data_IF_436882154827
#
_entry.id   IF_436882154827
#
_cell.length_a   1.000
_cell.length_b   1.000
_cell.length_c   1.000
_cell.angle_alpha   90.00
_cell.angle_beta   90.00
_cell.angle_gamma   90.00
#
_symmetry.space_group_name_H-M   'P 1'
#
loop_
_entity.id
_entity.type
_entity.pdbx_description
1 polymer ?
#
# COMPACT_ATOMS: atom_id res chain seq x y z
N UNK A 1 -16.58 -0.23 -10.50
CA UNK A 1 -16.83 0.51 -9.24
C UNK A 1 -16.34 0.61 -8.62
N UNK A 2 -15.92 2.50 -8.92
CA UNK A 2 -14.93 3.15 -7.67
C UNK A 2 -15.51 3.25 -6.37
N UNK A 3 -14.92 3.59 -5.52
CA UNK A 3 -14.97 4.42 -4.39
C UNK A 3 -16.41 5.18 -4.32
N UNK A 4 -16.94 4.92 -3.34
CA UNK A 4 -18.58 5.66 -3.84
C UNK A 4 -18.03 7.10 -2.24
N UNK A 5 -16.75 6.76 -1.68
CA UNK A 5 -16.12 8.14 -1.26
C UNK A 5 -15.69 8.97 -1.92
N UNK A 6 -15.31 8.72 -3.15
CA UNK A 6 -14.49 9.37 -4.38
C UNK A 6 -14.78 9.46 -5.66
N UNK A 7 -15.98 9.22 -6.13
CA UNK A 7 -16.32 8.65 -6.97
C UNK A 7 -16.83 9.84 -8.40
N UNK A 8 -16.09 11.17 -8.20
CA UNK A 8 -16.16 12.49 -8.90
C UNK A 8 -14.86 12.31 -9.81
N UNK A 9 -13.55 11.76 -9.48
CA UNK A 9 -12.38 11.63 -10.42
C UNK A 9 -12.97 10.74 -11.80
N UNK A 10 -12.83 9.50 -10.69
CA UNK A 10 -13.60 7.96 -12.36
C UNK A 10 -14.57 8.94 -13.03
N UNK A 11 -15.53 9.39 -12.40
CA UNK A 11 -16.62 10.11 -13.29
C UNK A 11 -15.89 10.88 -14.44
N UNK A 12 -15.16 12.18 -14.16
CA UNK A 12 -14.25 12.63 -14.51
C UNK A 12 -13.39 12.20 -15.87
N UNK A 13 -12.23 11.32 -15.50
CA UNK A 13 -12.10 10.11 -16.30
C UNK A 13 -12.91 9.70 -16.99
N UNK A 14 -13.92 9.16 -17.02
CA UNK A 14 -14.96 8.14 -18.19
C UNK A 14 -15.24 9.41 -19.04
N UNK A 15 -15.72 10.76 -18.91
CA UNK A 15 -15.97 11.50 -19.27
C UNK A 15 -15.32 12.01 -20.26
N UNK A 16 -13.72 12.11 -20.33
CA UNK A 16 -12.70 11.93 -21.07
C UNK A 16 -12.76 10.63 -22.28
N UNK A 17 -12.82 9.42 -21.81
CA UNK A 17 -12.52 8.28 -21.80
C UNK A 17 -13.88 8.03 -23.46
N UNK A 18 -15.25 9.14 -23.10
CA UNK A 18 -16.28 9.51 -24.13
C UNK A 18 -15.67 10.18 -25.00
N UNK A 19 -15.05 10.98 -24.88
CA UNK A 19 -14.75 12.42 -25.93
C UNK A 19 -12.97 11.47 -26.73
N UNK A 20 -12.53 10.59 -25.85
CA UNK A 20 -11.51 9.66 -26.77
C UNK A 20 -12.50 8.85 -27.86
N UNK A 21 -13.93 8.59 -28.20
CA UNK A 21 -14.04 7.91 -29.45
C UNK A 21 -14.44 6.01 -28.95
N UNK A 22 -14.31 5.86 -27.60
CA UNK A 22 -14.89 4.57 -27.46
C UNK A 22 -16.14 3.68 -27.67
N UNK A 23 -15.80 3.02 -28.41
CA UNK A 23 -17.70 2.42 -28.88
C UNK A 23 -18.53 2.50 -27.41
N UNK A 24 -19.53 2.79 -27.83
CA UNK A 24 -20.29 2.67 -26.88
C UNK A 24 -20.79 1.11 -26.17
N UNK A 25 -20.51 0.50 -24.34
CA UNK A 25 -20.46 -0.47 -23.81
C UNK A 25 -19.03 -0.91 -23.69
N UNK A 26 -18.15 -0.75 -24.41
CA UNK A 26 -16.97 -1.13 -24.50
C UNK A 26 -16.10 -0.83 -22.91
N UNK A 27 -16.33 0.48 -22.36
CA UNK A 27 -16.04 1.01 -20.93
C UNK A 27 -17.45 1.30 -20.40
N UNK A 28 -17.37 0.86 -19.07
CA UNK A 28 -18.52 1.29 -18.29
C UNK A 28 -18.23 1.53 -16.98
N UNK A 29 -19.31 2.24 -16.00
CA UNK A 29 -19.12 2.92 -14.74
C UNK A 29 -20.50 2.84 -14.28
N UNK A 30 -19.81 2.33 -13.10
CA UNK A 30 -21.18 1.49 -12.74
C UNK A 30 -20.82 1.96 -10.81
N UNK A 31 -21.47 2.81 -10.24
CA UNK A 31 -21.33 3.51 -9.28
C UNK A 31 -21.94 2.52 -8.17
N UNK A 32 -21.78 2.30 -6.83
CA UNK A 32 -22.52 1.68 -6.00
C UNK A 32 -21.74 0.80 -4.54
N UNK A 33 -22.08 0.49 -3.47
CA UNK A 33 -21.89 -0.31 -2.81
C UNK A 33 -21.46 -2.02 -2.83
N UNK A 34 -21.59 -2.82 -1.79
CA UNK A 34 -21.30 -4.15 -1.88
C UNK A 34 -22.48 -4.70 -2.97
N UNK A 35 -23.58 -4.34 -3.10
CA UNK A 35 -24.82 -5.16 -3.67
C UNK A 35 -23.75 -5.08 -5.46
N UNK A 36 -23.54 -3.68 -5.85
CA UNK A 36 -23.15 -3.67 -7.01
C UNK A 36 -21.40 -4.42 -7.11
N UNK A 37 -21.14 -5.06 -5.83
CA UNK A 37 -19.97 -5.95 -6.32
C UNK A 37 -20.14 -7.00 -6.33
N UNK A 38 -21.13 -7.41 -5.72
CA UNK A 38 -21.94 -8.80 -5.66
C UNK A 38 -22.74 -8.90 -6.90
N UNK A 39 -23.20 -8.33 -7.30
CA UNK A 39 -23.91 -8.84 -9.06
C UNK A 39 -22.55 -8.85 -9.68
N UNK A 40 -21.44 -8.57 -9.65
CA UNK A 40 -20.40 -8.32 -10.68
C UNK A 40 -19.94 -9.33 -10.58
N UNK A 41 -19.44 -9.82 -9.47
CA UNK A 41 -19.20 -11.21 -8.94
C UNK A 41 -19.89 -12.47 -9.66
N UNK A 42 -21.16 -12.46 -9.73
CA UNK A 42 -21.89 -13.37 -9.65
C UNK A 42 -22.37 -13.55 -10.92
N UNK A 43 -22.63 -12.75 -11.39
CA UNK A 43 -22.85 -12.35 -13.43
C UNK A 43 -22.28 -12.92 -13.89
N UNK A 44 -22.69 -14.38 -14.85
CA UNK A 44 -21.94 -14.99 -15.46
C UNK A 44 -21.25 -14.44 -17.04
N UNK A 45 -21.56 -13.47 -17.40
CA UNK A 45 -21.01 -12.74 -18.42
C UNK A 45 -19.69 -11.85 -18.04
N UNK A 46 -18.97 -11.89 -16.51
CA UNK A 46 -18.42 -11.41 -16.28
C UNK A 46 -16.82 -12.75 -15.93
N UNK A 47 -15.77 -12.46 -17.20
CA UNK A 47 -15.03 -13.39 -16.69
C UNK A 47 -13.72 -13.37 -15.81
N UNK A 48 -13.26 -12.15 -15.56
CA UNK A 48 -12.34 -11.68 -15.21
C UNK A 48 -12.56 -10.68 -13.71
N UNK A 49 -11.79 -10.65 -12.81
CA UNK A 49 -12.18 -9.40 -11.47
C UNK A 49 -10.63 -8.91 -11.14
N UNK A 50 -10.73 -7.78 -11.02
CA UNK A 50 -9.44 -6.82 -10.89
C UNK A 50 -9.98 -6.06 -9.48
N UNK A 51 -9.06 -6.32 -8.44
CA UNK A 51 -9.82 -5.26 -7.14
C UNK A 51 -8.42 -4.80 -6.24
N UNK A 52 -8.90 -4.10 -6.16
CA UNK A 52 -7.53 -2.99 -4.70
C UNK A 52 -8.61 -2.81 -3.72
N UNK A 53 -8.10 -2.71 -2.20
CA UNK A 53 -8.85 -2.15 -1.29
C UNK A 53 -8.05 -3.34 0.19
N UNK A 54 -8.62 -3.33 0.77
CA UNK A 54 -8.33 -4.26 2.38
C UNK A 54 -8.50 -5.29 2.08
N UNK A 55 -7.49 -5.59 3.10
CA UNK A 55 -7.40 -7.20 2.98
C UNK A 55 -8.59 -8.09 3.03
N UNK A 56 -9.47 -8.07 4.02
CA UNK A 56 -10.31 -8.98 4.52
C UNK A 56 -11.81 -8.54 3.05
N UNK A 57 -11.37 -7.51 2.44
CA UNK A 57 -12.46 -7.24 1.19
C UNK A 57 -11.99 -7.94 -0.18
N UNK A 58 -10.72 -8.01 0.05
CA UNK A 58 -9.73 -8.52 -1.20
C UNK A 58 -10.21 -10.21 -1.35
N UNK A 59 -9.90 -10.58 0.30
CA UNK A 59 -10.01 -11.77 0.32
C UNK A 59 -11.62 -12.52 -0.23
N UNK A 60 -12.26 -12.01 0.57
CA UNK A 60 -13.90 -11.80 -0.13
C UNK A 60 -14.11 -12.06 -1.44
N UNK A 61 -13.50 -10.90 -2.25
CA UNK A 61 -13.74 -11.21 -3.24
C UNK A 61 -13.39 -12.28 -4.35
N UNK A 62 -11.88 -12.54 -3.92
CA UNK A 62 -10.96 -12.94 -4.29
C UNK A 62 -12.23 -14.69 -4.32
N UNK A 63 -12.39 -15.06 -2.84
CA UNK A 63 -13.21 -16.33 -3.03
C UNK A 63 -14.53 -16.46 -3.46
N UNK A 64 -15.20 -15.20 -3.43
CA UNK A 64 -16.15 -15.63 -4.30
C UNK A 64 -16.20 -15.24 -5.68
N UNK A 65 -15.56 -15.09 -6.42
CA UNK A 65 -14.98 -14.77 -8.20
C UNK A 65 -14.75 -16.11 -8.51
N UNK A 66 -13.77 -16.46 -7.18
CA UNK A 66 -12.97 -17.50 -8.11
C UNK A 66 -14.29 -19.16 -7.46
N UNK A 67 -14.85 -18.90 -6.58
CA UNK A 67 -15.93 -19.90 -6.62
C UNK A 67 -17.09 -20.03 -7.79
N UNK A 68 -17.26 -18.91 -8.41
CA UNK A 68 -17.86 -18.82 -9.57
C UNK A 68 -17.09 -18.86 -10.57
N UNK A 69 -15.95 -19.31 -10.59
CA UNK A 69 -15.17 -19.87 -11.65
C UNK A 69 -14.52 -18.94 -12.01
N UNK A 70 -14.36 -17.82 -12.20
CA UNK A 70 -13.55 -16.22 -12.44
C UNK A 70 -12.44 -16.81 -12.45
N UNK A 71 -11.27 -15.53 -13.46
CA UNK A 71 -10.33 -14.90 -12.71
C UNK A 71 -10.30 -13.68 -11.57
N UNK A 72 -9.51 -14.09 -10.83
CA UNK A 72 -9.63 -12.97 -9.47
C UNK A 72 -8.01 -12.42 -9.35
N UNK A 73 -7.26 -11.42 -9.59
CA UNK A 73 -6.53 -10.58 -8.78
C UNK A 73 -6.91 -9.49 -7.61
N UNK A 74 -6.85 -9.88 -6.84
CA UNK A 74 -7.02 -9.16 -5.64
C UNK A 74 -6.08 -8.79 -4.87
N UNK A 75 -5.81 -7.02 -4.94
CA UNK A 75 -4.78 -6.49 -3.66
C UNK A 75 -5.77 -6.07 -2.63
N UNK A 76 -4.31 -6.63 -1.41
CA UNK A 76 -5.12 -5.84 -0.35
C UNK A 76 -4.03 -5.01 0.67
N UNK A 77 -4.37 -4.90 1.95
CA UNK A 77 -3.59 -4.25 2.79
C UNK A 77 -2.54 -4.06 3.20
N UNK A 78 -1.47 -3.44 3.46
CA UNK A 78 -0.37 -3.15 3.59
C UNK A 78 0.29 -2.61 5.58
N UNK A 79 1.44 -2.94 6.11
CA UNK A 79 2.60 -2.99 6.50
C UNK A 79 3.78 -2.45 6.39
N UNK A 80 4.05 -1.63 5.38
CA UNK A 80 5.46 -1.78 4.81
C UNK A 80 6.59 -0.95 6.24
N UNK A 81 7.06 -2.21 6.09
CA UNK A 81 8.36 -1.52 7.22
C UNK A 81 9.54 -0.74 6.03
N UNK A 82 10.43 -0.18 7.22
CA UNK A 82 11.58 0.91 6.21
C UNK A 82 12.85 0.42 7.23
N UNK A 83 14.00 0.03 7.06
CA UNK A 83 15.06 -0.38 7.79
C UNK A 83 15.81 0.84 7.39
N UNK A 84 16.38 1.34 8.74
CA UNK A 84 16.98 2.56 8.49
C UNK A 84 18.40 2.22 8.91
N UNK A 85 19.44 1.91 8.66
CA UNK A 85 21.03 1.59 8.86
C UNK A 85 22.06 2.57 9.43
N UNK A 86 22.87 2.46 10.15
CA UNK A 86 23.70 3.70 10.78
C UNK A 86 24.70 4.42 10.06
N UNK A 87 24.36 3.59 8.86
CA UNK A 87 25.08 4.73 7.53
C UNK A 87 24.33 5.34 6.20
N UNK A 88 22.76 5.48 6.58
CA UNK A 88 22.36 5.91 5.58
C UNK A 88 22.28 7.35 6.26
N UNK A 89 22.36 7.85 4.73
CA UNK A 89 22.42 9.57 4.79
C UNK A 89 21.37 10.47 5.32
N UNK A 90 21.27 10.38 6.61
CA UNK A 90 19.82 10.90 7.38
C UNK A 90 19.17 11.86 7.12
N UNK A 91 19.67 12.98 6.68
CA UNK A 91 18.90 13.98 6.76
C UNK A 91 18.08 13.88 5.03
N UNK A 92 18.43 13.29 4.24
CA UNK A 92 17.72 12.71 2.24
C UNK A 92 16.92 11.47 3.39
N UNK A 93 16.92 10.57 4.04
CA UNK A 93 16.86 9.62 4.88
C UNK A 93 15.12 9.74 5.21
N UNK A 94 15.84 10.91 6.01
CA UNK A 94 13.99 11.91 6.88
C UNK A 94 13.45 12.02 6.10
N UNK A 95 13.75 13.24 5.11
CA UNK A 95 12.85 13.68 4.08
C UNK A 95 11.91 13.18 3.00
N UNK A 96 12.73 11.92 2.62
CA UNK A 96 11.60 11.23 2.16
C UNK A 96 10.85 9.99 2.77
N UNK A 97 11.37 9.70 4.32
CA UNK A 97 10.77 9.24 4.82
C UNK A 97 9.09 9.71 5.70
N UNK A 98 9.16 11.22 5.96
CA UNK A 98 8.46 11.56 5.62
C UNK A 98 7.30 11.66 5.03
N UNK A 99 7.48 11.96 4.07
CA UNK A 99 6.95 11.55 2.57
C UNK A 99 6.36 10.62 2.28
N UNK A 100 7.13 9.36 2.88
CA UNK A 100 6.47 8.23 2.52
C UNK A 100 5.17 7.67 3.70
N UNK A 101 5.60 8.14 4.96
CA UNK A 101 4.65 7.96 6.62
C UNK A 101 3.66 9.20 6.50
N UNK A 102 3.22 10.78 6.08
CA UNK A 102 2.63 10.84 6.03
C UNK A 102 1.86 11.84 5.00
N UNK A 103 2.72 11.54 3.40
CA UNK A 103 2.12 11.83 2.19
C UNK A 103 0.67 11.14 1.89
N UNK A 104 -0.13 12.13 1.86
CA UNK A 104 -1.18 11.81 1.41
C UNK A 104 -2.48 11.16 3.24
N UNK A 105 -1.77 11.73 3.82
CA UNK A 105 -2.20 11.71 5.34
C UNK A 105 -2.07 10.10 5.61
N UNK A 106 -0.92 9.05 5.09
CA UNK A 106 -0.77 7.97 5.32
C UNK A 106 -1.76 7.05 4.41
N UNK A 107 -2.31 7.39 3.93
CA UNK A 107 -3.38 6.70 3.14
C UNK A 107 -3.27 5.96 2.07
N UNK A 108 -2.18 5.41 2.20
CA UNK A 108 -1.79 4.61 0.60
C UNK A 108 -1.23 3.19 1.04
N UNK A 109 -1.68 2.27 0.05
CA UNK A 109 -0.90 1.03 -0.24
C UNK A 109 0.43 0.98 0.37
N UNK A 110 1.23 1.78 0.14
CA UNK A 110 2.54 1.73 -0.05
C UNK A 110 3.05 3.03 0.99
N UNK A 111 2.21 3.09 1.95
CA UNK A 111 2.81 4.37 2.90
C UNK A 111 3.69 3.39 3.73
N UNK A 112 4.97 4.29 4.25
CA UNK A 112 5.83 3.71 5.41
C UNK A 112 5.13 4.00 6.18
N UNK A 113 4.75 2.61 7.08
CA UNK A 113 3.96 2.51 8.64
C UNK A 113 4.70 2.05 9.82
N UNK A 114 5.83 1.33 9.60
CA UNK A 114 6.79 0.94 10.29
C UNK A 114 8.14 1.41 10.00
N UNK A 115 9.55 1.91 10.63
CA UNK A 115 10.63 2.21 10.40
C UNK A 115 10.95 1.18 11.67
N UNK A 116 11.78 0.59 11.33
CA UNK A 116 13.24 0.08 11.76
C UNK A 116 14.56 0.69 11.80
N UNK A 117 14.87 0.89 13.16
CA UNK A 117 16.46 1.63 13.32
C UNK A 117 17.46 1.09 13.93
N UNK A 118 18.30 0.52 12.78
CA UNK A 118 19.37 -0.49 13.55
C UNK A 118 20.68 0.38 14.25
N UNK A 119 21.01 -0.30 15.41
CA UNK A 119 21.86 -0.19 15.96
C UNK A 119 21.88 1.54 16.41
N UNK A 120 23.30 2.34 16.10
CA UNK A 120 23.66 4.11 16.07
C UNK A 120 22.70 4.71 15.23
N UNK A 121 21.64 3.97 13.92
CA UNK A 121 20.43 4.84 13.40
C UNK A 121 19.66 5.13 14.40
N UNK A 122 19.12 4.62 15.89
CA UNK A 122 18.77 4.70 16.77
C UNK A 122 18.01 6.51 16.50
N UNK A 123 18.73 6.89 17.78
CA UNK A 123 18.79 8.51 18.16
C UNK A 123 18.69 9.28 17.41
N UNK A 124 19.15 9.16 16.30
CA UNK A 124 19.62 10.39 14.95
C UNK A 124 18.26 10.38 14.26
N UNK A 125 17.42 9.22 14.06
CA UNK A 125 16.55 8.94 12.64
C UNK A 125 15.29 9.32 14.20
N UNK A 126 15.23 8.89 15.13
CA UNK A 126 14.05 9.08 15.67
C UNK A 126 13.62 10.61 15.84
N UNK A 127 14.55 11.38 16.30
CA UNK A 127 14.97 13.00 16.31
C UNK A 127 14.29 13.45 15.51
N UNK A 128 15.22 13.36 14.41
CA UNK A 128 14.98 13.91 12.87
C UNK A 128 13.66 13.38 12.54
N UNK A 129 12.85 12.63 12.54
CA UNK A 129 11.26 12.08 12.28
C UNK A 129 10.52 12.94 12.94
N UNK A 130 11.17 13.47 14.61
CA UNK A 130 9.58 14.00 14.83
C UNK A 130 9.98 14.79 15.25
N UNK A 131 10.94 16.13 14.51
CA UNK A 131 11.14 17.03 14.11
C UNK A 131 9.92 17.59 13.15
N UNK A 132 10.06 16.53 11.63
CA UNK A 132 9.74 16.58 10.68
C UNK A 132 8.23 16.70 10.84
N UNK A 133 7.89 15.35 11.80
CA UNK A 133 6.31 15.18 12.12
C UNK A 133 5.72 16.63 12.48
N UNK A 134 6.21 16.76 13.70
CA UNK A 134 5.51 17.95 14.64
C UNK A 134 5.51 19.46 13.90
N UNK A 135 6.61 19.70 12.78
CA UNK A 135 6.40 20.62 12.14
C UNK A 135 5.78 20.51 10.61
N UNK A 136 4.87 19.53 10.17
CA UNK A 136 4.81 19.36 9.10
C UNK A 136 2.76 19.81 9.05
N UNK A 137 3.06 21.48 7.66
CA UNK A 137 1.70 21.91 7.36
C UNK A 137 0.79 20.63 6.93
N UNK A 138 -0.48 20.76 7.99
CA UNK A 138 -1.81 20.06 7.74
C UNK A 138 -2.77 21.23 7.92
N UNK A 139 -3.50 21.23 6.41
CA UNK A 139 -4.67 21.98 5.89
C UNK A 139 -5.26 21.41 4.98
N UNK A 140 -6.14 22.33 4.47
CA UNK A 140 -6.72 22.30 3.05
C UNK A 140 -6.20 22.10 1.99
N UNK A 141 -6.32 21.02 0.98
CA UNK A 141 -5.20 20.32 -0.07
C UNK A 141 -5.22 21.22 -0.77
N UNK A 142 -5.95 22.70 -0.81
CA UNK A 142 -6.34 23.63 -2.11
C UNK A 142 -5.27 24.65 -2.09
N UNK A 143 -4.70 25.05 -0.55
CA UNK A 143 -3.85 26.17 0.07
C UNK A 143 -2.48 25.96 -0.19
N UNK A 144 -1.94 26.89 -0.57
CA UNK A 144 -0.14 27.49 -0.89
C UNK A 144 0.25 26.74 0.38
N UNK A 145 1.29 25.82 0.28
CA UNK A 145 2.03 24.93 1.48
C UNK A 145 1.80 24.49 2.15
N UNK A 146 0.25 23.62 2.22
CA UNK A 146 -0.14 23.00 3.19
C UNK A 146 1.00 21.23 2.52
N UNK A 147 1.27 20.68 3.22
CA UNK A 147 1.93 19.47 2.96
C UNK A 147 1.24 18.15 3.35
N UNK A 148 0.04 18.46 3.49
CA UNK A 148 -0.69 16.59 4.07
C UNK A 148 -2.12 17.81 4.43
N UNK A 149 -3.21 16.64 3.60
CA UNK A 149 -4.58 16.79 3.96
C UNK A 149 -5.22 16.17 5.03
N UNK A 150 -6.86 16.10 5.20
CA UNK A 150 -7.47 15.33 6.10
C UNK A 150 -7.58 13.83 5.86
N UNK A 151 -7.94 12.96 6.47
CA UNK A 151 -8.31 11.49 6.46
C UNK A 151 -9.62 11.76 5.88
N UNK A 152 -10.21 10.18 5.18
CA UNK A 152 -11.21 10.06 4.19
C UNK A 152 -12.32 10.74 4.67
N UNK A 153 -12.48 9.81 6.16
CA UNK A 153 -14.00 10.03 6.74
C UNK A 153 -13.85 10.22 8.34
N UNK A 154 -14.77 10.35 8.91
CA UNK A 154 -14.84 10.69 10.29
C UNK A 154 -14.69 9.47 11.54
N UNK A 155 -14.89 8.31 10.62
CA UNK A 155 -14.86 6.92 11.15
C UNK A 155 -12.87 6.51 11.05
N UNK A 156 -12.93 7.07 10.11
CA UNK A 156 -11.49 6.32 9.87
C UNK A 156 -10.47 7.55 10.47
N UNK A 157 -10.85 8.53 10.87
CA UNK A 157 -10.01 9.30 11.90
C UNK A 157 -10.30 8.83 13.58
N UNK A 158 -11.68 8.74 13.97
CA UNK A 158 -11.96 7.82 15.39
C UNK A 158 -11.09 6.79 15.12
N UNK A 159 -11.08 5.87 13.99
CA UNK A 159 -10.05 4.55 14.33
C UNK A 159 -8.62 4.88 14.62
N UNK A 160 -8.46 5.87 13.58
CA UNK A 160 -6.76 5.92 13.89
C UNK A 160 -6.13 6.63 14.95
N UNK A 161 -6.99 7.49 15.62
CA UNK A 161 -6.70 8.03 17.33
C UNK A 161 -7.30 6.85 18.04
N UNK A 162 -7.49 6.59 18.41
CA UNK A 162 -8.00 4.92 18.84
C UNK A 162 -6.62 3.65 18.59
N UNK A 163 -6.30 3.34 17.71
CA UNK A 163 -4.93 2.95 17.57
C UNK A 163 -4.22 3.91 17.74
N UNK A 164 -3.39 5.02 17.98
CA UNK A 164 -2.71 5.73 18.62
C UNK A 164 -2.57 5.34 19.80
N UNK A 165 -3.86 4.98 20.37
CA UNK A 165 -4.25 5.39 21.94
C UNK A 165 -4.02 3.86 22.39
N UNK A 166 -4.03 2.61 21.55
CA UNK A 166 -4.17 1.28 21.83
C UNK A 166 -2.12 1.41 22.22
N UNK A 167 -1.62 1.84 20.89
CA UNK A 167 -0.26 1.82 20.91
C UNK A 167 0.72 2.34 22.26
N UNK A 168 0.05 3.61 22.82
CA UNK A 168 0.80 3.78 24.01
C UNK A 168 0.09 3.11 25.12
N UNK A 169 -0.87 2.41 24.93
CA UNK A 169 -1.79 1.02 26.20
C UNK A 169 -0.48 0.06 25.97
N UNK A 170 -0.15 -0.35 24.86
CA UNK A 170 1.07 -1.07 24.68
C UNK A 170 2.36 -1.26 25.01
N UNK A 171 2.65 0.18 25.14
CA UNK A 171 3.77 0.58 25.98
C UNK A 171 4.00 1.22 25.20
N UNK A 172 4.23 1.69 23.85
CA UNK A 172 4.68 2.65 23.00
C UNK A 172 4.91 3.87 23.65
N UNK A 173 6.02 4.83 23.41
CA UNK A 173 6.20 6.25 23.55
C UNK A 173 5.38 7.20 22.70
N UNK A 174 4.31 8.00 22.93
CA UNK A 174 3.72 9.11 21.75
C UNK A 174 4.62 10.28 21.98
N UNK A 175 5.95 10.47 20.94
CA UNK A 175 7.12 11.29 20.67
C UNK A 175 6.25 12.29 19.83
N UNK A 176 5.22 12.22 19.11
CA UNK A 176 4.68 13.58 18.39
C UNK A 176 3.03 12.76 18.36
N UNK A 177 2.21 13.61 19.03
CA UNK A 177 0.66 13.19 19.26
C UNK A 177 0.31 14.19 18.46
N UNK A 178 -1.02 13.77 17.21
CA UNK A 178 -1.40 14.18 16.09
C UNK A 178 -2.80 14.08 16.08
N UNK A 179 -2.99 13.41 17.38
CA UNK A 179 -4.91 13.27 17.67
C UNK A 179 -5.68 14.93 17.86
N UNK A 180 -6.62 14.96 18.62
CA UNK A 180 -7.23 15.81 18.30
C UNK A 180 -7.26 17.76 17.94
N UNK A 181 -6.25 17.34 17.15
CA UNK A 181 -5.77 18.87 16.10
C UNK A 181 -7.20 19.41 15.30
N UNK A 182 -7.00 20.24 15.26
CA UNK A 182 -8.00 21.20 14.54
C UNK A 182 -6.74 22.05 13.45
N UNK A 183 -7.72 22.36 12.04
CA UNK A 183 -7.04 23.83 11.29
C UNK A 183 -7.95 24.47 11.37
N UNK A 184 -7.56 26.13 11.50
CA UNK A 184 -8.16 27.34 11.39
C UNK A 184 -9.00 27.37 10.01
N UNK A 185 -10.32 27.61 10.71
CA UNK A 185 -11.21 28.03 9.52
C UNK A 185 -12.01 26.25 8.68
N UNK A 186 -11.23 25.00 9.67
CA UNK A 186 -11.91 24.05 8.86
C UNK A 186 -12.28 23.25 10.34
N UNK A 187 -12.46 23.40 11.22
CA UNK A 187 -12.48 22.78 12.69
C UNK A 187 -13.33 21.75 12.56
N UNK A 188 -14.24 21.53 11.59
CA UNK A 188 -15.08 19.95 11.55
C UNK A 188 -14.82 18.96 10.34
N UNK A 189 -13.25 19.20 9.91
CA UNK A 189 -12.51 18.67 9.20
C UNK A 189 -12.05 17.14 10.01
N UNK A 190 -12.14 16.07 9.44
CA UNK A 190 -11.25 14.56 9.83
C UNK A 190 -9.45 14.44 10.04
N UNK A 191 -9.58 15.59 10.46
CA UNK A 191 -7.67 15.90 10.73
C UNK A 191 -6.99 15.22 11.75
N UNK A 192 -6.34 14.38 11.48
CA UNK A 192 -5.28 13.52 12.50
C UNK A 192 -4.18 14.27 11.91
N UNK A 193 -3.22 14.84 12.50
CA UNK A 193 -1.92 15.37 12.12
C UNK A 193 -1.03 13.99 12.66
N UNK A 194 0.24 14.16 11.39
CA UNK A 194 1.71 13.50 11.89
C UNK A 194 1.66 12.89 13.35
N UNK A 195 2.03 11.23 13.40
CA UNK A 195 2.11 10.62 14.91
C UNK A 195 3.02 9.58 14.87
N UNK A 196 3.74 9.93 15.78
CA UNK A 196 5.12 8.98 16.36
C UNK A 196 4.89 8.43 17.14
N UNK A 197 4.79 6.71 16.97
CA UNK A 197 4.93 5.97 18.28
C UNK A 197 6.43 4.95 18.39
N UNK A 198 7.27 5.14 19.18
CA UNK A 198 8.38 5.14 19.70
C UNK A 198 8.40 3.59 20.45
N UNK A 199 9.10 2.83 20.72
CA UNK A 199 9.22 1.61 21.14
C UNK A 199 8.08 0.82 20.94
N UNK A 200 7.74 0.49 19.73
CA UNK A 200 6.39 -0.55 19.36
C UNK A 200 7.05 -2.10 19.37
N UNK A 201 6.05 -2.60 20.31
CA UNK A 201 6.24 -4.45 20.64
C UNK A 201 5.89 -4.87 19.37
N UNK A 202 7.27 -5.63 18.49
CA UNK A 202 6.88 -6.54 17.54
C UNK A 202 5.66 -7.45 17.49
N UNK A 203 5.09 -7.90 18.69
CA UNK A 203 3.96 -8.98 19.18
C UNK A 203 2.79 -8.27 19.66
N UNK A 204 2.56 -6.75 19.35
CA UNK A 204 2.00 -5.93 19.46
C UNK A 204 0.59 -5.92 18.47
N UNK A 205 -0.80 -5.83 18.63
CA UNK A 205 -1.79 -5.46 17.89
C UNK A 205 -1.34 -4.18 16.76
N UNK A 206 -0.54 -3.36 17.27
CA UNK A 206 -0.10 -1.81 16.49
C UNK A 206 0.72 -2.39 15.50
N UNK A 207 2.25 -3.22 16.06
CA UNK A 207 2.54 -3.83 14.63
C UNK A 207 2.12 -4.52 13.88
N UNK A 208 1.12 -5.61 14.25
CA UNK A 208 0.18 -6.09 13.34
C UNK A 208 -0.78 -5.27 12.52
N UNK A 209 -1.46 -4.35 13.08
CA UNK A 209 -2.20 -4.05 12.20
C UNK A 209 -2.06 -3.00 11.15
N UNK A 210 -2.98 -2.53 10.00
CA UNK A 210 -2.89 -1.39 9.40
C UNK A 210 -3.88 -0.42 10.02
N UNK A 211 -3.03 0.93 9.80
CA UNK A 211 -3.36 2.03 10.88
C UNK A 211 -3.93 2.81 9.17
N UNK A 212 -3.34 3.27 8.11
CA UNK A 212 -4.06 4.04 7.48
C UNK A 212 -4.41 5.09 7.71
N UNK A 213 -3.44 5.72 8.09
CA UNK A 213 -3.22 7.16 8.79
C UNK A 213 -1.92 7.76 8.70
N UNK A 214 -1.60 8.61 9.41
CA UNK A 214 -0.43 9.37 9.30
C UNK A 214 0.46 9.22 11.04
N UNK A 215 0.84 7.69 10.89
CA UNK A 215 1.09 7.60 12.04
C UNK A 215 2.37 6.49 11.60
N UNK A 216 3.19 7.02 11.86
CA UNK A 216 5.22 6.06 11.78
C UNK A 216 5.28 5.18 13.24
N UNK A 217 5.24 3.70 13.40
CA UNK A 217 5.71 3.48 14.49
C UNK A 217 7.22 2.94 14.22
N UNK A 218 8.14 3.42 15.13
CA UNK A 218 9.66 2.84 15.66
C UNK A 218 9.60 1.89 16.06
N UNK A 219 10.32 0.78 15.67
CA UNK A 219 11.23 0.05 16.45
C UNK A 219 12.45 -0.23 16.19
N UNK A 220 12.92 -1.40 16.60
CA UNK A 220 14.70 -1.12 16.90
C UNK A 220 15.21 -2.14 16.84
N UNK A 221 16.05 -2.09 16.02
CA UNK A 221 17.17 -4.11 16.17
C UNK A 221 18.41 -3.05 16.08
N UNK A 222 19.53 -4.50 16.65
CA UNK A 222 20.73 -4.08 16.95
C UNK A 222 21.54 -4.03 15.76
N UNK A 223 21.24 -5.07 14.80
CA UNK A 223 21.45 -5.46 13.64
C UNK A 223 20.78 -5.86 12.35
N UNK A 224 21.41 -5.81 11.21
CA UNK A 224 20.45 -5.96 9.88
C UNK A 224 19.80 -7.49 9.87
N UNK A 225 19.87 -8.29 10.71
CA UNK A 225 19.18 -10.00 10.77
C UNK A 225 18.40 -9.74 11.21
N UNK A 226 18.46 -9.18 12.37
CA UNK A 226 17.33 -8.55 13.64
C UNK A 226 16.36 -7.53 12.65
N UNK A 227 16.80 -6.46 11.63
CA UNK A 227 15.50 -5.77 11.52
C UNK A 227 14.98 -6.92 10.35
N UNK A 228 15.65 -7.98 8.97
CA UNK A 228 15.16 -8.76 8.39
C UNK A 228 13.87 -9.66 8.94
N UNK A 229 14.22 -10.32 10.33
CA UNK A 229 13.87 -11.02 10.91
C UNK A 229 12.18 -10.29 11.42
N UNK A 230 12.29 -8.73 11.86
CA UNK A 230 11.28 -7.84 12.19
C UNK A 230 10.68 -7.42 10.82
N UNK A 231 10.91 -7.05 9.95
CA UNK A 231 10.41 -7.11 8.69
C UNK A 231 9.78 -8.53 8.24
N UNK A 232 10.14 -9.60 8.10
CA UNK A 232 9.49 -11.09 7.59
C UNK A 232 8.34 -11.45 8.33
N UNK A 233 8.54 -10.83 10.12
CA UNK A 233 7.38 -11.37 11.52
C UNK A 233 6.29 -9.86 10.82
N UNK A 234 5.18 -10.26 9.95
CA UNK A 234 4.29 -9.60 9.89
C UNK A 234 3.16 -10.39 8.30
N UNK A 235 1.71 -10.76 8.82
CA UNK A 235 0.68 -10.98 7.72
C UNK A 235 1.25 -10.63 6.65
N UNK A 236 1.52 -9.08 6.27
CA UNK A 236 1.59 -8.23 4.93
C UNK A 236 2.65 -8.45 4.45
N UNK A 237 2.62 -8.38 3.05
CA UNK A 237 3.55 -8.44 2.05
C UNK A 237 3.99 -7.49 0.92
N UNK A 238 3.29 -6.48 1.27
CA UNK A 238 3.22 -5.27 -0.09
C UNK A 238 4.67 -4.80 -0.63
N UNK A 239 5.45 -3.85 0.55
CA UNK A 239 6.74 -3.23 0.30
C UNK A 239 7.36 -3.44 1.50
N UNK A 240 8.93 -3.53 1.06
CA UNK A 240 10.11 -3.58 2.13
C UNK A 240 10.67 -2.39 2.00
N UNK A 241 11.22 -1.40 2.36
CA UNK A 241 12.82 -0.65 1.98
C UNK A 241 13.62 -0.87 2.73
N UNK A 242 14.75 -0.48 2.62
CA UNK A 242 16.24 -0.14 3.71
C UNK A 242 16.49 1.07 2.82
N UNK A 243 17.27 1.97 3.98
CA UNK A 243 18.21 3.20 3.63
C UNK A 243 19.88 2.62 4.17
N UNK A 244 20.48 2.33 3.23
CA UNK A 244 22.31 2.04 3.48
C UNK A 244 23.34 2.59 2.40
N UNK A 245 24.37 2.76 2.79
CA UNK A 245 25.52 3.15 1.69
C UNK A 245 26.21 1.87 1.55
N UNK A 246 25.72 0.83 2.24
CA UNK A 246 26.63 -0.37 2.14
C UNK A 246 25.77 -1.35 1.17
N UNK A 247 26.73 -2.01 0.20
CA UNK A 247 26.05 -2.87 -0.96
C UNK A 247 25.76 -4.07 -0.76
N UNK A 248 26.50 -4.97 0.59
CA UNK A 248 26.64 -5.99 1.04
C UNK A 248 25.39 -6.67 1.39
N UNK A 249 24.79 -4.92 2.33
CA UNK A 249 23.82 -4.94 3.31
C UNK A 249 22.50 -5.23 2.02
N UNK A 250 22.77 -3.51 1.24
CA UNK A 250 21.95 -4.08 -0.16
C UNK A 250 21.12 -5.29 -0.26
N UNK A 251 22.41 -5.90 -0.67
CA UNK A 251 22.08 -7.38 -1.41
C UNK A 251 21.41 -8.61 -0.52
N UNK A 252 22.14 -8.16 0.67
CA UNK A 252 21.21 -9.43 1.76
C UNK A 252 19.45 -8.79 2.13
N UNK A 253 19.39 -7.70 2.49
CA UNK A 253 17.69 -6.88 2.53
C UNK A 253 17.32 -7.42 1.25
N UNK A 254 17.93 -7.15 0.04
CA UNK A 254 17.01 -7.88 -1.40
C UNK A 254 16.43 -8.90 -1.54
N UNK A 255 17.16 -9.92 -1.18
CA UNK A 255 16.81 -11.42 -1.01
C UNK A 255 16.02 -11.86 0.00
N UNK A 256 16.57 -11.32 0.96
CA UNK A 256 16.07 -11.96 2.65
C UNK A 256 14.64 -11.21 3.02
N UNK A 257 14.29 -10.07 2.65
CA UNK A 257 13.31 -9.51 2.66
C UNK A 257 12.17 -10.29 2.15
N UNK A 258 10.90 -10.55 3.32
CA UNK A 258 9.63 -10.93 2.28
C UNK A 258 8.58 -9.60 1.84
N UNK A 259 8.71 -9.46 1.22
CA UNK A 259 7.90 -8.48 0.21
C UNK A 259 7.42 -8.39 -1.38
N UNK A 260 6.83 -8.25 -1.99
CA UNK A 260 6.90 -8.03 -3.40
C UNK A 260 7.71 -7.39 -4.15
N UNK A 261 7.34 -5.48 -3.56
CA UNK A 261 7.77 -4.50 -3.59
C UNK A 261 9.02 -4.18 -2.44
N UNK A 262 10.57 -4.68 -3.54
CA UNK A 262 11.38 -4.19 -2.37
C UNK A 262 12.21 -2.91 -2.75
N UNK A 263 12.67 -1.68 -2.02
CA UNK A 263 13.51 -0.63 -2.11
C UNK A 263 14.64 -0.22 -1.37
N UNK A 264 15.76 0.02 -2.15
CA UNK A 264 16.81 0.34 -1.99
C UNK A 264 16.98 1.99 -1.69
N UNK A 265 17.36 2.45 -0.70
CA UNK A 265 17.39 4.35 -0.71
C UNK A 265 16.19 4.74 -1.15
N UNK A 266 14.94 4.09 -0.88
CA UNK A 266 13.72 5.09 -1.63
C UNK A 266 12.50 4.47 -0.33
N UNK A 267 11.88 5.59 0.11
CA UNK A 267 10.73 5.48 0.87
C UNK A 267 9.24 4.82 0.22
N UNK A 268 8.97 4.77 -1.22
CA UNK A 268 7.92 4.53 -1.90
C UNK A 268 8.36 3.46 -3.15
N UNK A 269 8.15 2.00 -2.56
CA UNK A 269 9.10 0.82 -3.81
C UNK A 269 7.78 1.08 -5.15
N UNK A 270 6.98 2.06 -5.51
CA UNK A 270 5.87 1.85 -6.27
C UNK A 270 6.86 1.14 -7.17
N UNK A 271 6.28 0.10 -8.49
CA UNK A 271 6.97 -0.06 -9.57
C UNK A 271 6.76 0.98 -10.62
N UNK A 272 6.97 1.13 -11.67
CA UNK A 272 6.51 1.87 -12.69
C UNK A 272 5.76 0.73 -13.83
N UNK A 273 4.92 1.44 -14.69
CA UNK A 273 4.01 0.60 -14.49
C UNK A 273 4.35 -0.38 -16.06
N UNK A 274 5.60 -0.32 -15.99
CA UNK A 274 6.11 -1.37 -17.09
C UNK A 274 7.06 -2.79 -16.39
N UNK A 275 6.52 -2.80 -14.46
CA UNK A 275 6.77 -3.74 -13.90
C UNK A 275 5.59 -4.36 -13.07
N UNK A 276 5.68 -5.11 -13.30
CA UNK A 276 3.93 -5.25 -11.93
C UNK A 276 4.21 -4.72 -10.54
N UNK A 277 2.79 -4.82 -10.12
CA UNK A 277 2.85 -4.03 -8.37
C UNK A 277 2.55 -5.47 -7.92
N UNK A 278 3.61 -5.66 -7.71
CA UNK A 278 3.74 -7.24 -6.48
C UNK A 278 3.51 -7.49 -5.44
N UNK A 279 2.15 -7.96 -4.90
CA UNK A 279 1.80 -7.64 -3.27
C UNK A 279 2.45 -8.87 -3.07
N UNK A 280 2.76 -9.25 -2.03
CA UNK A 280 2.97 -10.98 -1.21
C UNK A 280 2.30 -11.28 -0.05
N UNK A 281 1.48 -12.51 0.56
CA UNK A 281 1.23 -12.82 1.58
C UNK A 281 -0.50 -11.99 1.69
N UNK A 282 -0.50 -11.84 2.76
CA UNK A 282 -2.36 -11.37 2.75
C UNK A 282 -1.93 -9.77 1.94
N UNK A 283 -1.45 -9.50 1.54
CA UNK A 283 -1.69 -8.38 0.72
C UNK A 283 -1.62 -8.36 -0.96
N UNK A 284 -1.87 -9.47 -0.83
CA UNK A 284 -2.40 -10.10 -2.46
C UNK A 284 -2.88 -11.07 -2.38
N UNK A 285 -3.64 -12.28 -3.52
CA UNK A 285 -4.57 -13.11 -3.74
C UNK A 285 -4.67 -12.81 -5.27
N UNK A 286 -4.00 -14.10 -5.70
CA UNK A 286 -4.31 -14.60 -7.40
C UNK A 286 -2.52 -15.15 -7.62
N UNK A 287 -1.79 -15.28 -9.03
CA UNK A 287 -0.74 -15.12 -9.65
C UNK A 287 -0.92 -14.37 -10.33
N UNK A 288 -1.34 -13.82 -11.05
CA UNK A 288 -0.74 -12.32 -11.92
C UNK A 288 -1.15 -11.27 -11.41
N UNK A 289 -0.11 -10.46 -10.83
CA UNK A 289 -0.14 -9.54 -10.67
C UNK A 289 -1.01 -8.20 -11.13
N UNK A 290 -1.23 -6.86 -11.18
CA UNK A 290 -1.28 -5.96 -12.07
C UNK A 290 -0.12 -5.07 -12.56
N UNK A 291 -0.90 -4.52 -13.74
CA UNK A 291 -0.23 -3.81 -14.11
C UNK A 291 0.82 -4.86 -15.40
N UNK A 292 2.18 -4.30 -16.35
CA UNK A 292 2.85 -4.86 -17.38
C UNK A 292 2.78 -6.12 -17.59
N UNK A 293 3.49 -6.98 -18.10
CA UNK A 293 3.34 -8.15 -18.65
C UNK A 293 1.71 -9.35 -17.87
N UNK A 294 2.10 -9.25 -16.81
CA UNK A 294 0.81 -9.65 -15.74
C UNK A 294 -0.25 -9.33 -16.00
N UNK A 295 -0.64 -7.72 -16.13
CA UNK A 295 -2.04 -7.23 -16.61
C UNK A 295 -2.26 -7.37 -17.98
N UNK A 296 -1.28 -7.83 -19.29
CA UNK A 296 -1.63 -8.28 -19.88
C UNK A 296 -2.42 -9.77 -20.00
N UNK A 297 -1.29 -10.52 -19.42
CA UNK A 297 -1.58 -12.34 -19.39
C UNK A 297 -3.35 -12.63 -18.43
N UNK A 298 -3.43 -11.42 -17.47
CA UNK A 298 -4.51 -11.88 -17.00
C UNK A 298 -5.61 -11.66 -17.93
N UNK A 299 -5.67 -10.03 -18.35
CA UNK A 299 -6.81 -9.76 -19.11
C UNK A 299 -6.92 -10.86 -20.69
N UNK A 300 -5.95 -11.68 -20.81
CA UNK A 300 -5.94 -12.43 -22.41
C UNK A 300 -6.02 -14.31 -21.95
N UNK A 301 -6.29 -14.87 -22.84
CA UNK A 301 -5.84 -16.40 -22.63
C UNK A 301 -5.46 -16.87 -23.49
N UNK A 302 -4.54 -17.56 -23.36
CA UNK A 302 -3.46 -18.73 -24.10
C UNK A 302 -4.04 -19.44 -24.95
N UNK A 303 -4.30 -19.32 -26.52
CA UNK A 303 -4.59 -20.67 -27.35
C UNK A 303 -3.47 -21.11 -27.67
N UNK A 304 -3.67 -22.63 -27.98
CA UNK A 304 -2.69 -23.59 -28.82
C UNK A 304 -3.28 -23.55 -30.06
N UNK A 305 -2.85 -23.40 -31.22
CA UNK A 305 -3.24 -23.96 -32.49
C UNK A 305 -2.27 -24.74 -32.83
N UNK A 306 -2.62 -25.48 -33.40
CA UNK A 306 -1.38 -27.01 -34.23
C UNK A 306 -2.05 -27.53 -35.22
N UNK A 307 -2.04 -26.63 -36.33
CA UNK A 307 -2.75 -27.06 -37.76
C UNK A 307 -1.71 -28.22 -38.71
N UNK A 308 -2.38 -28.74 -39.25
CA UNK A 308 -1.54 -29.29 -40.30
C UNK A 308 -2.91 -29.94 -42.04
N UNK A 309 -2.37 -29.42 -43.19
CA UNK A 309 -3.13 -29.44 -44.20
C UNK A 309 -2.17 -30.58 -45.55
N UNK A 310 -2.22 -31.87 -44.97
CA UNK A 310 -1.62 -32.99 -45.87
C UNK A 310 -2.67 -33.10 -47.02
N UNK A 311 -1.61 -32.64 -48.45
CA UNK A 311 -2.23 -32.87 -49.48
C UNK A 311 -2.16 -34.33 -49.69
N UNK A 312 -1.23 -34.99 -49.51
CA UNK A 312 -1.02 -37.10 -49.09
C UNK A 312 -0.54 -37.39 -47.85
N UNK A 313 -0.95 -38.46 -47.59
CA UNK A 313 -0.38 -39.48 -46.48
C UNK A 313 1.21 -39.27 -46.09
N UNK A 314 1.79 -38.86 -45.57
CA UNK A 314 3.09 -39.10 -45.39
C UNK A 314 3.76 -39.53 -43.83
N UNK A 315 2.88 -39.89 -43.12
CA UNK A 315 3.05 -40.69 -41.57
C UNK A 315 3.56 -42.44 -41.77
N UNK A 316 5.16 -42.39 -41.51
CA UNK A 316 5.27 -43.74 -41.34
C UNK A 316 5.83 -44.23 -40.33
N UNK A 317 5.42 -45.21 -39.49
CA UNK A 317 5.35 -45.41 -38.20
C UNK A 317 6.84 -46.35 -37.93
#
# INVERSE_FOLDING_TARGET
KPSEKVPMTSQKIFQLLEKAGFPAGVLQLVNGGKETVNALLDHPGVRAISFVGSTPVAKYVYQRATANGKRAQCQGGAKNPVVIMPDADMETTTRIMADSAFGCAGQRCLAASVAITVGGAKNSFTEAMADVASSRKVGYGLDAGVQMGPVITDESKTRIEMLIGKGAAEGASVLVDGRQKKVNGYEEGNWVFPTILDGVNPNGEIARTEIFGPVLSLMHATNVDEAIALVNNRAYGNMACIFTRDGAVARKFRYEADAGNVGINIGVAAPMAFYPFSGWNESFFGDLHAQSRHGVEFYTQTKVVVERWPLEWSRQF
#
